data_IF_921954073235
#
_entry.id   IF_921954073235
#
_cell.length_a   1.000
_cell.length_b   1.000
_cell.length_c   1.000
_cell.angle_alpha   90.00
_cell.angle_beta   90.00
_cell.angle_gamma   90.00
#
_symmetry.space_group_name_H-M   'P 1'
#
loop_
_entity.id
_entity.type
_entity.pdbx_description
1 polymer ?
#
# COMPACT_ATOMS: atom_id res chain seq x y z
N UNK A 1 -12.26 -9.15 -8.82
CA UNK A 1 -11.56 -10.31 -8.80
C UNK A 1 -10.70 -10.72 -10.42
N UNK A 2 -11.44 -11.07 -11.29
CA UNK A 2 -10.78 -11.69 -13.12
C UNK A 2 -10.16 -10.57 -13.30
N UNK A 3 -11.15 -9.49 -13.56
CA UNK A 3 -10.56 -8.63 -14.15
C UNK A 3 -9.19 -7.94 -13.30
N UNK A 4 -9.43 -7.74 -12.19
CA UNK A 4 -7.72 -7.42 -11.49
C UNK A 4 -6.83 -7.92 -11.63
N UNK A 5 -6.89 -9.49 -11.63
CA UNK A 5 -6.00 -10.20 -12.38
C UNK A 5 -5.92 -9.93 -13.43
N UNK A 6 -6.54 -9.98 -14.31
CA UNK A 6 -6.17 -9.85 -15.91
C UNK A 6 -5.21 -8.69 -16.42
N UNK A 7 -5.91 -7.03 -15.89
CA UNK A 7 -5.16 -5.79 -15.36
C UNK A 7 -3.61 -5.78 -15.05
N UNK A 8 -3.29 -7.31 -13.75
CA UNK A 8 -2.04 -6.83 -13.43
C UNK A 8 -1.02 -7.30 -14.32
N UNK A 9 -1.87 -8.97 -14.81
CA UNK A 9 -0.70 -9.32 -15.80
C UNK A 9 -0.21 -8.95 -16.37
N UNK A 10 -1.28 -8.00 -16.88
CA UNK A 10 -0.99 -7.28 -18.47
C UNK A 10 0.17 -5.66 -18.32
N UNK A 11 -0.25 -5.15 -16.95
CA UNK A 11 0.51 -4.16 -16.48
C UNK A 11 2.18 -4.54 -15.67
N UNK A 12 2.24 -5.81 -15.19
CA UNK A 12 3.77 -6.57 -14.81
C UNK A 12 4.09 -6.38 -16.33
N UNK A 13 3.69 -6.74 -18.09
CA UNK A 13 4.81 -6.97 -18.45
C UNK A 13 4.87 -5.73 -19.45
N UNK A 14 3.94 -5.02 -19.05
CA UNK A 14 4.66 -3.41 -19.73
C UNK A 14 5.44 -2.90 -18.76
N UNK A 15 5.68 -3.13 -17.70
CA UNK A 15 6.19 -2.30 -16.50
C UNK A 15 7.74 -2.93 -16.86
N UNK A 16 7.73 -4.45 -16.68
CA UNK A 16 9.52 -4.92 -16.99
C UNK A 16 9.65 -4.77 -18.53
N UNK A 17 9.11 -4.51 -19.64
CA UNK A 17 9.46 -4.09 -20.72
C UNK A 17 10.02 -2.34 -21.07
N UNK A 18 9.39 -0.93 -20.30
CA UNK A 18 9.99 -0.45 -20.19
C UNK A 18 10.95 0.21 -18.49
N UNK A 19 10.78 -0.43 -17.38
CA UNK A 19 12.09 -0.32 -16.79
C UNK A 19 12.94 -1.07 -16.98
N UNK A 20 12.83 -2.43 -17.14
CA UNK A 20 14.33 -3.32 -17.28
C UNK A 20 13.99 -4.11 -16.16
N UNK A 21 15.39 -5.32 -16.50
CA UNK A 21 15.02 -6.09 -15.13
C UNK A 21 15.70 -5.37 -13.93
N UNK A 22 17.11 -4.81 -14.01
CA UNK A 22 17.37 -3.88 -12.87
C UNK A 22 16.63 -3.42 -12.18
N UNK A 23 15.97 -2.36 -12.99
CA UNK A 23 14.91 -1.29 -12.40
C UNK A 23 13.56 -2.26 -11.48
N UNK A 24 13.13 -3.26 -12.26
CA UNK A 24 11.99 -3.51 -11.86
C UNK A 24 12.43 -4.53 -10.64
N UNK A 25 14.03 -4.98 -10.81
CA UNK A 25 14.48 -5.83 -9.56
C UNK A 25 14.45 -4.97 -8.12
N UNK A 26 14.86 -3.83 -8.31
CA UNK A 26 15.12 -3.09 -7.40
C UNK A 26 13.70 -2.75 -6.87
N UNK A 27 13.07 -2.31 -7.42
CA UNK A 27 11.45 -1.91 -7.12
C UNK A 27 10.56 -2.80 -5.81
N UNK A 28 10.90 -4.33 -6.27
CA UNK A 28 10.90 -5.93 -6.20
C UNK A 28 11.15 -5.65 -4.41
N UNK A 29 12.58 -5.73 -4.77
CA UNK A 29 12.98 -5.83 -3.57
C UNK A 29 13.01 -4.69 -2.55
N UNK A 30 13.10 -3.58 -2.59
CA UNK A 30 12.36 -2.50 -1.98
C UNK A 30 11.24 -2.57 -1.47
N UNK A 31 10.13 -2.39 -2.29
CA UNK A 31 9.00 -2.92 -2.30
C UNK A 31 8.85 -4.24 -1.00
N UNK A 32 9.83 -5.52 -1.06
CA UNK A 32 9.66 -6.25 -0.40
C UNK A 32 9.66 -6.39 1.01
N UNK A 33 10.48 -4.99 1.46
CA UNK A 33 10.83 -4.46 2.65
C UNK A 33 9.16 -4.39 3.23
N UNK A 34 8.81 -3.49 2.94
CA UNK A 34 7.27 -2.57 3.25
C UNK A 34 6.45 -3.99 3.22
N UNK A 35 6.02 -4.73 2.16
CA UNK A 35 5.20 -6.03 1.77
C UNK A 35 5.35 -6.49 2.80
N UNK A 36 6.34 -6.75 3.95
CA UNK A 36 6.24 -7.61 5.04
C UNK A 36 5.52 -6.74 6.05
N UNK A 37 4.89 -5.69 6.28
CA UNK A 37 3.53 -5.16 6.61
C UNK A 37 2.72 -5.39 6.17
N UNK A 38 2.17 -5.79 5.24
CA UNK A 38 1.03 -6.14 4.65
C UNK A 38 0.05 -7.19 5.52
N UNK A 39 0.37 -8.01 6.18
CA UNK A 39 0.24 -9.20 6.99
C UNK A 39 -0.71 -8.53 8.29
N UNK A 40 -0.01 -7.19 8.46
CA UNK A 40 -0.76 -6.79 9.74
C UNK A 40 -1.41 -5.90 8.97
N UNK A 41 -1.80 -5.29 8.11
CA UNK A 41 -3.17 -4.88 7.19
C UNK A 41 -4.15 -5.29 7.36
N UNK A 42 -3.77 -6.43 6.75
CA UNK A 42 -4.82 -7.63 6.59
C UNK A 42 -5.38 -7.95 8.04
N UNK A 43 -4.54 -8.11 8.93
CA UNK A 43 -5.29 -8.55 10.24
C UNK A 43 -5.95 -7.65 11.05
N UNK A 44 -5.87 -5.98 10.81
CA UNK A 44 -6.57 -5.15 11.30
C UNK A 44 -8.00 -5.07 10.65
N UNK A 45 -7.89 -5.18 9.20
CA UNK A 45 -8.85 -5.00 8.26
C UNK A 45 -10.13 -6.36 9.04
N UNK A 46 -9.80 -7.34 9.19
CA UNK A 46 -10.30 -8.76 9.62
C UNK A 46 -11.13 -8.25 10.88
N UNK A 47 -9.99 -7.85 11.89
CA UNK A 47 -10.48 -7.58 13.35
C UNK A 47 -11.80 -6.07 13.45
N UNK A 48 -11.37 -5.26 12.80
CA UNK A 48 -12.23 -4.27 12.86
C UNK A 48 -13.54 -4.24 12.11
N UNK A 49 -13.59 -4.76 10.72
CA UNK A 49 -14.92 -5.38 9.85
C UNK A 49 -15.81 -5.97 11.39
N UNK A 50 -15.28 -6.93 11.27
CA UNK A 50 -15.85 -7.94 12.81
C UNK A 50 -16.15 -7.51 14.14
N UNK A 51 -15.54 -6.32 14.56
CA UNK A 51 -16.23 -5.63 15.61
C UNK A 51 -17.25 -4.43 15.54
N UNK A 52 -17.41 -4.38 14.16
CA UNK A 52 -18.11 -2.86 13.66
C UNK A 52 -19.16 -3.77 13.14
N UNK A 53 -19.20 -4.69 12.17
CA UNK A 53 -20.32 -5.50 12.10
C UNK A 53 -21.00 -5.67 13.26
N UNK A 54 -20.12 -6.38 14.35
CA UNK A 54 -21.27 -6.67 15.75
C UNK A 54 -22.12 -5.26 16.01
N UNK A 55 -21.39 -4.31 16.26
CA UNK A 55 -22.26 -2.95 16.68
C UNK A 55 -23.01 -2.58 16.12
N UNK A 56 -23.05 -3.01 14.50
CA UNK A 56 -24.11 -2.41 13.29
C UNK A 56 -25.13 -3.35 13.77
N UNK A 57 -25.12 -4.80 14.12
CA UNK A 57 -25.92 -5.80 14.28
C UNK A 57 -26.92 -5.09 15.51
N UNK A 58 -26.36 -4.70 16.07
CA UNK A 58 -26.59 -4.25 17.69
C UNK A 58 -27.32 -2.50 17.65
N UNK A 59 -27.41 -2.28 17.11
CA UNK A 59 -28.24 -0.44 16.39
C UNK A 59 -27.21 -0.22 17.59
N UNK A 60 -26.27 -0.16 18.29
CA UNK A 60 -25.28 0.35 19.52
C UNK A 60 -24.51 1.48 18.96
N UNK A 61 -25.07 2.67 18.38
CA UNK A 61 -24.50 3.78 17.77
C UNK A 61 -22.66 4.40 18.78
N UNK A 62 -23.06 4.71 20.00
CA UNK A 62 -21.80 4.89 20.63
C UNK A 62 -20.88 3.78 21.02
N UNK A 63 -21.49 2.30 21.10
CA UNK A 63 -20.52 1.20 20.97
C UNK A 63 -19.71 1.41 19.53
N UNK A 64 -20.04 1.78 18.25
CA UNK A 64 -19.92 1.79 17.02
C UNK A 64 -19.14 2.99 16.88
N UNK A 65 -19.16 4.37 17.42
CA UNK A 65 -17.95 5.15 17.29
C UNK A 65 -17.18 4.65 18.26
N UNK A 66 -17.03 4.40 19.37
CA UNK A 66 -15.99 3.75 20.55
C UNK A 66 -14.95 2.85 19.84
N UNK A 67 -16.11 2.17 19.11
CA UNK A 67 -14.79 0.48 18.35
C UNK A 67 -13.80 1.42 17.31
N UNK A 68 -14.91 2.43 16.32
CA UNK A 68 -14.08 3.08 15.38
C UNK A 68 -12.95 3.96 15.92
N UNK A 69 -13.09 4.91 17.12
CA UNK A 69 -12.20 5.42 17.41
C UNK A 69 -10.87 4.43 18.12
N UNK A 70 -11.15 3.24 18.44
CA UNK A 70 -10.36 2.67 18.98
C UNK A 70 -9.70 1.62 17.48
N UNK A 71 -10.28 1.31 16.75
CA UNK A 71 -9.52 1.06 15.35
C UNK A 71 -8.45 2.38 14.69
N UNK A 72 -9.28 3.60 14.82
CA UNK A 72 -8.08 4.69 14.22
C UNK A 72 -7.05 4.73 15.48
N UNK A 73 -7.23 4.70 17.10
CA UNK A 73 -5.84 5.03 17.53
C UNK A 73 -5.13 3.95 17.56
N UNK A 74 -5.49 2.62 17.61
CA UNK A 74 -4.41 1.62 17.07
C UNK A 74 -4.13 1.40 15.68
N UNK A 75 -4.67 2.14 14.27
CA UNK A 75 -3.84 2.29 13.11
C UNK A 75 -2.91 3.20 13.53
N UNK A 76 -3.01 4.38 14.02
CA UNK A 76 -2.21 5.09 14.40
C UNK A 76 -0.96 5.07 15.01
N UNK A 77 -0.74 4.01 16.34
CA UNK A 77 -0.10 3.74 16.52
C UNK A 77 1.07 2.67 15.68
N UNK A 78 0.26 1.84 14.86
CA UNK A 78 1.08 0.97 14.04
C UNK A 78 1.65 1.46 13.06
N UNK A 79 1.14 2.79 12.52
CA UNK A 79 2.30 3.97 11.90
C UNK A 79 3.02 4.08 12.44
N UNK A 80 2.88 4.55 13.44
CA UNK A 80 4.14 5.19 14.24
C UNK A 80 5.03 4.12 14.16
N UNK A 81 4.76 2.70 15.10
CA UNK A 81 5.37 1.60 14.72
C UNK A 81 6.46 1.31 13.83
N UNK A 82 5.65 0.89 12.14
CA UNK A 82 6.08 1.41 10.84
C UNK A 82 7.16 2.29 10.50
N UNK A 83 7.29 3.58 10.99
CA UNK A 83 8.02 4.83 10.92
C UNK A 83 9.16 3.89 11.66
N UNK A 84 9.25 3.94 12.61
CA UNK A 84 9.98 3.78 13.67
C UNK A 84 11.02 2.54 13.15
N UNK A 85 10.75 1.40 12.93
CA UNK A 85 10.92 0.36 12.33
C UNK A 85 11.73 0.23 10.80
N UNK A 86 11.00 1.07 9.84
CA UNK A 86 11.39 1.48 8.53
C UNK A 86 12.72 1.91 8.33
N UNK A 87 12.38 3.45 9.31
CA UNK A 87 13.62 4.53 9.49
C UNK A 87 14.75 3.88 9.91
N UNK A 88 15.27 2.71 10.91
CA UNK A 88 15.90 2.47 11.97
C UNK A 88 16.14 0.95 10.91
N UNK A 89 15.70 -0.40 10.74
CA UNK A 89 15.84 -1.38 10.16
C UNK A 89 16.19 -1.78 9.02
N UNK A 90 15.35 -1.15 8.23
CA UNK A 90 14.75 -0.31 6.90
C UNK A 90 16.18 -0.08 6.25
N UNK A 91 16.02 1.28 6.45
CA UNK A 91 17.40 2.37 6.17
C UNK A 91 18.74 1.08 6.55
N UNK A 92 19.23 0.53 7.35
CA UNK A 92 20.53 -0.03 7.95
C UNK A 92 20.33 -1.54 6.78
N UNK A 93 19.06 -2.05 6.29
CA UNK A 93 19.25 -3.04 5.05
C UNK A 93 19.25 -2.74 3.84
N UNK A 94 18.82 -1.20 3.40
CA UNK A 94 19.44 -0.95 2.05
C UNK A 94 20.67 -0.47 1.90
N UNK A 95 21.49 0.12 3.42
CA UNK A 95 22.84 0.55 3.17
C UNK A 95 23.87 -0.88 3.23
N UNK A 96 23.74 -1.75 4.18
CA UNK A 96 24.47 -2.74 4.24
C UNK A 96 24.19 -3.80 3.18
N UNK A 97 22.67 -4.27 2.81
CA UNK A 97 22.84 -5.90 2.09
C UNK A 97 22.36 -4.78 0.90
N UNK A 98 21.75 -4.02 0.75
CA UNK A 98 21.05 -4.05 -0.80
C UNK A 98 22.24 -3.77 -1.91
N UNK A 99 22.51 -4.55 -2.59
CA UNK A 99 23.74 -4.72 -3.73
C UNK A 99 23.19 -3.80 -4.84
N UNK A 100 22.93 -2.74 -4.72
CA UNK A 100 22.32 -1.79 -6.10
C UNK A 100 23.72 -0.78 -6.52
N UNK A 101 23.75 -0.85 -8.04
CA UNK A 101 24.79 -0.47 -8.88
C UNK A 101 24.97 0.70 -8.11
N UNK A 102 25.94 1.51 -8.24
CA UNK A 102 26.20 3.08 -7.71
C UNK A 102 25.19 3.72 -8.10
N UNK A 103 25.64 4.00 -9.38
CA UNK A 103 24.79 4.74 -10.55
C UNK A 103 23.00 4.86 -9.86
N UNK A 104 22.41 3.98 -9.16
CA UNK A 104 21.31 3.82 -8.99
C UNK A 104 20.78 4.07 -7.30
N UNK A 105 21.58 4.28 -6.75
CA UNK A 105 21.23 4.21 -5.26
C UNK A 105 20.11 5.88 -4.84
N UNK A 106 20.57 6.33 -5.29
CA UNK A 106 19.64 7.70 -4.97
C UNK A 106 18.30 7.16 -5.30
N UNK A 107 17.85 6.78 -6.74
CA UNK A 107 16.83 5.88 -7.36
C UNK A 107 16.44 4.70 -5.97
N UNK A 108 16.62 4.12 -5.74
CA UNK A 108 16.45 3.41 -4.52
C UNK A 108 16.34 3.68 -3.07
N UNK A 109 16.70 4.86 -2.56
CA UNK A 109 16.27 5.61 -1.56
C UNK A 109 15.22 6.13 -1.55
N UNK A 110 14.85 6.56 -3.23
CA UNK A 110 13.66 7.04 -3.03
C UNK A 110 12.41 6.68 -3.39
N UNK A 111 12.77 5.05 -3.99
CA UNK A 111 11.81 4.32 -4.01
C UNK A 111 11.38 3.94 -2.74
N UNK A 112 12.22 3.45 -1.91
CA UNK A 112 11.94 3.13 0.22
C UNK A 112 11.50 4.29 0.64
N UNK A 113 11.64 5.65 0.34
CA UNK A 113 10.66 6.21 1.29
C UNK A 113 9.44 6.61 0.89
N UNK A 114 8.86 6.46 -0.95
CA UNK A 114 7.62 6.54 -1.22
C UNK A 114 6.79 5.08 -0.70
N UNK A 115 7.56 4.05 -1.00
CA UNK A 115 7.02 2.79 -0.39
C UNK A 115 6.32 2.64 1.04
N UNK A 116 7.58 3.44 1.67
CA UNK A 116 7.17 3.86 3.52
C UNK A 116 6.05 4.72 3.69
N UNK A 117 6.12 5.31 2.66
CA UNK A 117 4.72 6.72 3.06
C UNK A 117 3.29 5.66 2.35
N UNK A 118 3.69 5.06 1.36
CA UNK A 118 2.50 4.50 0.64
C UNK A 118 2.03 3.56 2.17
N UNK A 119 3.00 2.67 2.63
CA UNK A 119 2.60 2.16 3.48
C UNK A 119 1.87 2.62 4.61
N UNK A 120 2.30 3.79 5.31
CA UNK A 120 1.51 4.21 6.41
C UNK A 120 0.35 4.89 6.05
N UNK A 121 0.01 5.26 4.61
CA UNK A 121 -1.18 5.78 4.04
C UNK A 121 -2.16 4.67 3.75
N UNK A 122 -1.81 3.76 3.86
CA UNK A 122 -2.59 2.04 3.13
C UNK A 122 -3.08 1.65 4.87
N UNK A 123 -2.01 1.82 5.65
CA UNK A 123 -2.95 1.35 6.69
C UNK A 123 -3.15 2.16 7.99
N UNK A 124 -3.23 3.67 7.77
CA UNK A 124 -4.82 4.76 8.23
C UNK A 124 -5.74 4.00 7.57
N UNK A 125 -5.69 3.97 6.29
CA UNK A 125 -6.98 3.73 5.52
C UNK A 125 -7.73 2.90 5.64
N UNK A 126 -7.01 2.31 5.76
CA UNK A 126 -7.73 0.24 6.40
C UNK A 126 -8.64 0.32 7.18
N UNK A 127 -8.51 1.39 8.50
CA UNK A 127 -9.71 1.79 9.42
C UNK A 127 -11.21 2.02 8.97
N UNK A 128 -10.89 2.61 7.60
CA UNK A 128 -11.93 3.03 6.83
C UNK A 128 -12.79 2.12 5.71
N UNK A 129 -11.48 1.67 5.50
CA UNK A 129 -11.86 0.61 4.61
C UNK A 129 -12.85 -0.21 5.36
N UNK A 130 -12.24 -0.46 6.54
CA UNK A 130 -13.42 -1.75 7.03
C UNK A 130 -14.77 -1.03 7.39
N UNK A 131 -14.70 -0.13 8.07
CA UNK A 131 -15.93 0.83 8.12
C UNK A 131 -17.33 0.70 7.12
N UNK A 132 -17.00 0.99 6.14
CA UNK A 132 -17.13 0.88 4.66
C UNK A 132 -18.26 -0.47 4.43
N UNK A 133 -17.03 -1.78 4.88
CA UNK A 133 -17.27 -2.85 4.44
C UNK A 133 -18.70 -3.23 5.35
N UNK A 134 -18.39 -2.95 6.79
CA UNK A 134 -19.23 -3.43 7.81
C UNK A 134 -20.47 -2.51 7.60
N UNK A 135 -20.48 -1.53 6.92
CA UNK A 135 -21.68 -0.55 6.98
C UNK A 135 -22.49 -1.23 5.17
N UNK A 136 -22.27 -2.59 4.88
CA UNK A 136 -22.22 -3.20 3.52
C UNK A 136 -22.72 -2.03 2.56
N UNK A 137 -22.19 -0.75 2.50
CA UNK A 137 -21.85 0.37 1.25
C UNK A 137 -20.72 -0.49 -0.19
N UNK A 138 -21.33 -1.39 -0.24
CA UNK A 138 -20.33 -2.55 -1.16
C UNK A 138 -20.77 -1.51 -2.67
N UNK A 139 -21.28 -0.51 -2.78
CA UNK A 139 -21.50 0.04 -4.16
C UNK A 139 -20.44 0.83 -3.98
N UNK A 140 -20.39 1.89 -3.00
CA UNK A 140 -19.25 3.19 -2.97
C UNK A 140 -17.85 2.08 -3.06
N UNK A 141 -17.70 1.34 -2.23
CA UNK A 141 -16.62 0.52 -2.43
C UNK A 141 -15.94 -0.09 -3.64
N UNK A 142 -17.04 -0.80 -4.30
CA UNK A 142 -16.67 -1.11 -5.89
C UNK A 142 -16.18 0.25 -6.57
N UNK A 143 -17.06 1.54 -6.58
CA UNK A 143 -16.66 2.49 -7.28
C UNK A 143 -15.25 2.80 -6.84
N UNK A 144 -14.76 2.89 -6.00
CA UNK A 144 -13.50 3.53 -5.09
C UNK A 144 -12.23 2.45 -5.63
N UNK A 145 -12.81 1.36 -5.87
CA UNK A 145 -11.65 -0.05 -6.14
C UNK A 145 -11.55 0.16 -7.51
N UNK A 146 -12.32 0.28 -8.50
CA UNK A 146 -12.51 0.73 -9.54
C UNK A 146 -11.29 1.31 -10.03
N UNK A 147 -12.18 3.08 -9.46
CA UNK A 147 -10.99 4.56 -9.76
C UNK A 147 -9.24 3.98 -9.02
N UNK A 148 -9.20 3.35 -8.48
CA UNK A 148 -7.59 3.28 -7.90
C UNK A 148 -7.42 2.42 -8.39
N UNK A 149 -8.26 0.84 -9.59
CA UNK A 149 -7.34 0.51 -10.34
C UNK A 149 -7.14 1.50 -11.62
N UNK A 150 -8.00 2.03 -12.17
CA UNK A 150 -8.10 2.70 -13.63
C UNK A 150 -6.45 3.79 -12.83
N UNK A 151 -6.57 4.38 -12.36
CA UNK A 151 -5.34 4.84 -11.75
C UNK A 151 -4.38 4.53 -11.90
N UNK A 152 -4.33 2.95 -11.03
CA UNK A 152 -2.82 2.28 -11.55
C UNK A 152 -2.44 2.41 -12.87
N UNK A 153 -3.41 1.92 -13.63
CA UNK A 153 -3.12 1.60 -15.27
C UNK A 153 -2.88 2.87 -15.46
N UNK A 154 -3.28 3.60 -15.11
CA UNK A 154 -3.10 5.28 -16.00
C UNK A 154 -1.48 5.95 -15.64
N UNK A 155 -1.67 5.66 -14.21
CA UNK A 155 0.60 5.46 -13.89
C UNK A 155 1.10 4.80 -14.61
N UNK A 156 1.08 3.63 -14.61
CA UNK A 156 1.84 2.50 -15.48
C UNK A 156 1.55 3.05 -17.03
N UNK A 157 1.05 3.31 -17.55
CA UNK A 157 1.03 3.82 -19.13
C UNK A 157 1.42 4.88 -19.56
N UNK A 158 1.60 5.91 -18.16
CA UNK A 158 2.52 7.31 -18.21
C UNK A 158 3.91 7.20 -18.13
N UNK A 159 4.22 6.42 -17.25
CA UNK A 159 5.74 5.75 -17.44
C UNK A 159 6.69 5.44 -18.99
N UNK A 160 5.50 5.43 -19.91
CA UNK A 160 6.13 4.97 -21.09
C UNK A 160 6.16 6.39 -21.71
N UNK A 161 6.10 7.99 -21.29
CA UNK A 161 5.92 9.03 -21.65
C UNK A 161 6.87 10.16 -20.97
N UNK A 162 6.86 9.41 -19.91
CA UNK A 162 7.77 10.33 -18.68
C UNK A 162 9.22 10.63 -18.74
N UNK A 163 9.32 11.80 -18.63
CA UNK A 163 11.09 12.24 -19.03
C UNK A 163 11.60 12.22 -18.04
N UNK A 164 11.36 11.81 -16.58
CA UNK A 164 11.80 11.65 -15.36
C UNK A 164 12.36 10.35 -15.18
N UNK A 165 13.13 10.05 -14.59
CA UNK A 165 13.76 8.88 -13.89
C UNK A 165 12.68 7.59 -13.78
N UNK A 166 12.66 6.79 -14.90
CA UNK A 166 10.89 6.17 -14.89
C UNK A 166 11.01 5.01 -13.61
N UNK A 167 12.18 4.92 -12.79
CA UNK A 167 12.06 4.05 -11.63
C UNK A 167 11.38 5.15 -10.51
N UNK A 168 11.72 6.13 -10.66
CA UNK A 168 10.67 7.10 -9.62
C UNK A 168 9.25 7.15 -9.92
N UNK A 169 9.42 7.91 -10.81
CA UNK A 169 8.05 8.04 -11.86
C UNK A 169 6.93 6.64 -11.61
N UNK A 170 7.82 5.84 -11.37
CA UNK A 170 7.10 4.59 -11.27
C UNK A 170 6.90 3.89 -9.61
N UNK A 171 7.85 4.43 -8.92
CA UNK A 171 7.52 4.18 -7.16
C UNK A 171 6.50 5.44 -6.85
N UNK A 172 6.61 6.76 -7.51
CA UNK A 172 5.58 7.76 -7.15
C UNK A 172 4.05 7.38 -7.22
#
# INVERSE_FOLDING_TARGET
>A
MFVVLTVSLFTTRIILKNLGVEDYGIYNVVGSIVALFSFLQTAMASANYRYLAFAIGKEDKEQLSAIFKSAFIISFAIVLAILLIGETLGLFYIYNYLNVPPERWDASCIVYQISLVSCMIQTMTMAYYSDVIAHEHMSFFAYLSFFESVLKISIAILIVFSPIDRLVFYAS
#
